data_IF_238040683651
#
_entry.id   IF_238040683651
#
_cell.length_a   1.000
_cell.length_b   1.000
_cell.length_c   1.000
_cell.angle_alpha   90.00
_cell.angle_beta   90.00
_cell.angle_gamma   90.00
#
_symmetry.space_group_name_H-M   'P 1'
#
loop_
_entity.id
_entity.type
_entity.pdbx_description
1 polymer ?
#
# COMPACT_ATOMS: atom_id res chain seq x y z
N UNK A 1 7.46 -7.18 25.40
CA UNK A 1 8.78 -6.81 25.03
C UNK A 1 9.71 -8.55 25.02
N UNK A 2 9.60 -9.05 24.04
CA UNK A 2 10.58 -10.48 23.69
C UNK A 2 11.34 -9.78 22.08
N UNK A 3 12.24 -9.69 22.24
CA UNK A 3 12.84 -9.80 20.35
C UNK A 3 13.33 -10.86 20.34
N UNK A 4 12.73 -11.59 19.13
CA UNK A 4 13.72 -12.86 18.47
C UNK A 4 14.91 -12.49 17.68
N UNK A 5 15.58 -12.69 18.48
CA UNK A 5 17.02 -12.78 18.20
C UNK A 5 17.24 -14.11 17.28
N UNK A 6 17.79 -14.35 16.10
CA UNK A 6 18.31 -14.94 15.23
C UNK A 6 19.43 -15.27 15.82
N UNK A 7 19.53 -16.46 16.44
CA UNK A 7 21.12 -17.29 16.79
C UNK A 7 21.00 -18.13 15.51
N UNK A 8 22.65 -18.13 14.95
CA UNK A 8 22.49 -18.45 14.16
C UNK A 8 23.63 -20.03 15.12
N UNK A 9 23.17 -21.12 14.36
CA UNK A 9 23.32 -22.56 14.98
C UNK A 9 24.89 -22.84 13.95
N UNK A 10 25.85 -23.26 14.80
CA UNK A 10 26.75 -24.19 14.36
C UNK A 10 26.68 -25.50 14.46
N UNK A 11 27.31 -26.40 13.51
CA UNK A 11 27.27 -27.83 13.68
C UNK A 11 27.86 -28.37 14.45
N UNK A 12 27.05 -29.38 15.47
CA UNK A 12 27.53 -30.33 16.22
C UNK A 12 26.68 -31.46 16.36
N UNK A 13 27.66 -32.81 16.09
CA UNK A 13 26.65 -33.72 16.36
C UNK A 13 26.43 -34.61 17.86
N UNK A 14 25.11 -35.11 17.95
CA UNK A 14 25.60 -36.15 18.88
C UNK A 14 24.43 -36.03 20.03
N UNK A 15 23.19 -36.78 20.07
CA UNK A 15 22.69 -37.81 21.15
C UNK A 15 21.11 -37.45 20.25
N UNK A 16 21.37 -39.31 21.28
CA UNK A 16 19.84 -39.74 20.81
C UNK A 16 19.12 -40.25 22.56
N UNK A 17 17.63 -39.89 22.82
CA UNK A 17 16.59 -40.62 23.53
C UNK A 17 15.63 -39.73 23.32
N UNK A 18 14.37 -40.60 24.12
CA UNK A 18 13.62 -41.22 23.35
C UNK A 18 11.75 -41.08 23.80
N UNK A 19 10.95 -41.59 23.32
CA UNK A 19 9.70 -41.93 23.27
C UNK A 19 8.73 -40.58 23.74
N UNK A 20 7.79 -39.95 23.25
CA UNK A 20 6.41 -41.35 23.02
C UNK A 20 5.86 -40.46 21.64
N UNK A 21 5.00 -41.88 21.15
CA UNK A 21 3.98 -41.87 20.23
C UNK A 21 3.03 -42.09 20.82
N UNK A 22 1.89 -41.05 20.63
CA UNK A 22 0.17 -41.92 20.42
C UNK A 22 -0.57 -41.42 19.29
N UNK A 23 -0.18 -42.10 17.86
CA UNK A 23 -1.13 -42.62 17.05
C UNK A 23 -2.14 -41.75 16.63
N UNK A 24 -2.06 -41.30 15.12
CA UNK A 24 -2.76 -41.45 13.97
C UNK A 24 -2.04 -42.08 12.40
N UNK A 25 -2.70 -42.91 12.27
CA UNK A 25 -2.39 -43.78 11.04
C UNK A 25 -1.93 -43.00 10.06
N UNK A 26 -0.90 -43.19 9.72
CA UNK A 26 -0.20 -43.47 7.77
C UNK A 26 1.00 -43.92 7.83
N UNK A 27 0.76 -45.07 6.83
CA UNK A 27 1.93 -45.88 6.62
C UNK A 27 3.36 -44.72 7.03
N UNK A 28 3.98 -45.02 8.19
CA UNK A 28 5.49 -43.74 8.13
C UNK A 28 5.92 -44.97 7.80
N UNK A 29 6.75 -44.73 6.23
CA UNK A 29 8.15 -45.06 5.58
C UNK A 29 8.72 -44.58 6.93
N UNK A 30 9.75 -46.08 7.17
CA UNK A 30 10.67 -45.77 7.84
C UNK A 30 12.53 -45.76 7.24
N UNK A 31 12.85 -44.66 7.76
CA UNK A 31 14.35 -44.18 7.37
C UNK A 31 15.29 -45.34 6.58
N UNK A 32 14.89 -46.63 6.25
CA UNK A 32 15.33 -47.88 6.34
C UNK A 32 14.90 -48.01 4.52
N UNK A 33 13.28 -47.92 4.22
CA UNK A 33 12.77 -48.19 2.96
C UNK A 33 13.06 -47.22 1.96
N UNK A 34 13.68 -45.82 2.19
CA UNK A 34 13.85 -44.63 1.51
C UNK A 34 15.56 -44.94 0.49
N UNK A 35 16.44 -46.01 0.95
CA UNK A 35 16.94 -46.44 0.21
C UNK A 35 17.31 -47.34 -1.41
N UNK A 36 16.45 -46.97 -1.73
CA UNK A 36 16.09 -47.67 -3.74
C UNK A 36 15.12 -46.52 -4.28
N UNK A 37 14.93 -45.23 -3.93
CA UNK A 37 14.14 -44.28 -4.82
C UNK A 37 15.04 -43.82 -5.71
N UNK A 38 14.83 -43.92 -6.83
CA UNK A 38 15.62 -43.25 -7.87
C UNK A 38 15.15 -42.12 -8.42
N UNK A 39 14.83 -40.80 -7.86
CA UNK A 39 13.99 -39.74 -7.94
C UNK A 39 14.31 -39.75 -9.23
N UNK A 40 15.46 -39.55 -10.22
CA UNK A 40 15.78 -39.56 -12.04
C UNK A 40 14.99 -40.32 -12.55
N UNK A 41 14.30 -41.13 -12.57
CA UNK A 41 13.02 -42.37 -13.32
C UNK A 41 11.60 -41.92 -13.07
N UNK A 42 11.82 -40.89 -12.63
CA UNK A 42 10.34 -40.42 -12.79
C UNK A 42 10.06 -39.48 -14.03
N UNK A 43 8.64 -39.83 -14.55
CA UNK A 43 8.68 -39.40 -16.17
C UNK A 43 8.35 -37.83 -16.02
N UNK A 44 9.42 -36.92 -17.30
CA UNK A 44 9.75 -35.47 -17.30
C UNK A 44 8.77 -34.83 -17.04
N UNK A 45 7.04 -35.21 -17.57
CA UNK A 45 6.42 -34.23 -17.31
C UNK A 45 5.54 -34.33 -15.43
N UNK A 46 6.16 -35.50 -14.85
CA UNK A 46 6.26 -35.17 -13.42
C UNK A 46 6.88 -34.32 -12.63
N UNK A 47 8.34 -34.53 -13.22
CA UNK A 47 9.20 -33.37 -12.90
C UNK A 47 9.43 -31.93 -12.85
N UNK A 48 8.43 -32.06 -14.42
CA UNK A 48 8.18 -30.68 -15.06
C UNK A 48 7.10 -30.05 -14.10
N UNK A 49 6.01 -31.15 -13.76
CA UNK A 49 4.96 -30.84 -12.73
C UNK A 49 5.29 -30.19 -11.38
N UNK A 50 6.24 -30.92 -10.81
CA UNK A 50 6.93 -30.69 -9.70
C UNK A 50 7.92 -29.14 -9.70
N UNK A 51 8.44 -28.82 -10.86
CA UNK A 51 9.30 -27.71 -10.71
C UNK A 51 8.28 -26.54 -11.11
N UNK A 52 6.90 -26.89 -11.62
CA UNK A 52 6.22 -25.45 -11.73
C UNK A 52 5.98 -24.99 -10.10
N UNK A 53 5.77 -25.73 -9.47
CA UNK A 53 5.49 -25.04 -8.05
C UNK A 53 6.95 -24.47 -7.27
N UNK A 54 8.20 -24.89 -7.92
CA UNK A 54 9.33 -24.25 -7.22
C UNK A 54 9.42 -22.69 -7.51
N UNK A 55 10.44 -22.00 -7.29
CA UNK A 55 11.06 -20.41 -7.66
C UNK A 55 11.70 -20.61 -8.74
N UNK A 56 12.75 -19.65 -9.58
CA UNK A 56 13.58 -19.77 -9.87
C UNK A 56 14.74 -19.92 -9.41
N UNK A 57 15.13 -19.69 -8.44
CA UNK A 57 16.28 -20.55 -7.41
C UNK A 57 16.34 -21.78 -7.00
N UNK A 58 15.02 -22.19 -6.52
CA UNK A 58 15.11 -23.60 -6.32
C UNK A 58 15.05 -24.61 -7.31
N UNK A 59 14.51 -23.97 -8.41
CA UNK A 59 14.77 -24.89 -9.81
C UNK A 59 16.19 -24.66 -10.08
N UNK A 60 16.80 -23.64 -10.10
CA UNK A 60 18.36 -23.63 -10.40
C UNK A 60 19.41 -24.88 -9.74
N UNK A 61 18.87 -24.47 -8.48
CA UNK A 61 19.56 -25.88 -7.14
C UNK A 61 19.20 -27.28 -7.97
N UNK A 62 17.86 -27.50 -8.40
CA UNK A 62 17.70 -28.44 -8.87
C UNK A 62 18.25 -28.70 -9.95
N UNK A 63 18.81 -28.12 -11.05
CA UNK A 63 18.89 -28.48 -12.59
C UNK A 63 20.47 -28.46 -12.17
N UNK A 64 21.17 -28.34 -11.05
CA UNK A 64 22.77 -27.67 -10.47
C UNK A 64 23.18 -29.66 -10.11
N UNK A 65 22.17 -30.92 -9.53
CA UNK A 65 22.83 -31.75 -9.26
C UNK A 65 22.38 -32.87 -10.09
N UNK A 66 21.55 -32.97 -11.09
CA UNK A 66 21.94 -33.83 -12.00
C UNK A 66 21.37 -33.48 -13.99
N UNK A 67 21.84 -34.44 -14.82
CA UNK A 67 21.68 -33.98 -15.79
C UNK A 67 20.56 -34.01 -16.56
N UNK A 68 19.62 -34.70 -16.22
CA UNK A 68 18.37 -34.72 -16.55
C UNK A 68 17.48 -33.88 -15.95
N UNK A 69 17.54 -32.80 -14.97
CA UNK A 69 16.76 -32.27 -13.79
C UNK A 69 17.56 -30.64 -15.03
N UNK A 70 19.31 -30.76 -15.21
CA UNK A 70 19.04 -29.74 -15.99
C UNK A 70 18.16 -29.41 -17.45
N UNK A 71 18.34 -30.69 -17.90
CA UNK A 71 17.67 -30.64 -19.24
C UNK A 71 16.34 -29.94 -19.12
N UNK A 72 15.55 -30.70 -17.99
CA UNK A 72 13.96 -30.26 -17.83
C UNK A 72 13.62 -29.20 -17.35
N UNK A 73 14.76 -28.68 -16.34
CA UNK A 73 14.96 -27.54 -15.78
C UNK A 73 14.79 -26.07 -17.23
N UNK A 74 15.72 -26.19 -18.13
CA UNK A 74 15.41 -25.54 -18.99
C UNK A 74 14.50 -25.79 -20.25
N UNK A 75 13.28 -26.22 -19.97
CA UNK A 75 11.87 -26.36 -20.37
C UNK A 75 11.02 -25.18 -20.39
N UNK A 76 10.63 -24.59 -21.67
CA UNK A 76 10.40 -23.13 -21.80
C UNK A 76 9.07 -22.97 -21.20
N UNK A 77 7.98 -24.33 -20.60
CA UNK A 77 7.10 -24.11 -20.22
C UNK A 77 7.38 -23.43 -18.22
N UNK A 78 7.95 -23.65 -18.19
CA UNK A 78 8.81 -23.25 -16.99
C UNK A 78 9.12 -21.53 -16.88
N UNK A 79 9.10 -21.10 -17.43
CA UNK A 79 9.68 -19.56 -17.60
C UNK A 79 8.76 -18.71 -17.97
N UNK A 80 7.21 -19.10 -17.94
CA UNK A 80 6.32 -18.15 -18.31
C UNK A 80 6.18 -17.40 -16.85
N UNK A 81 6.75 -17.04 -16.27
CA UNK A 81 7.25 -16.27 -14.87
C UNK A 81 8.57 -16.15 -14.46
N UNK A 82 8.86 -15.25 -14.54
CA UNK A 82 10.78 -15.08 -13.42
C UNK A 82 10.58 -13.96 -13.17
N UNK A 83 11.39 -14.07 -11.87
CA UNK A 83 11.47 -13.54 -10.57
C UNK A 83 12.78 -13.39 -10.18
N UNK A 84 13.42 -12.13 -10.53
CA UNK A 84 15.26 -12.45 -10.76
C UNK A 84 15.19 -10.90 -9.28
N UNK A 85 14.53 -10.54 -8.35
CA UNK A 85 14.04 -9.26 -7.48
C UNK A 85 15.81 -9.39 -6.40
N UNK A 86 15.90 -10.88 -6.14
CA UNK A 86 16.65 -11.54 -5.42
C UNK A 86 18.31 -11.57 -6.08
N UNK A 87 18.61 -11.35 -7.26
CA UNK A 87 19.33 -11.40 -7.98
C UNK A 87 19.56 -9.88 -8.51
N UNK A 88 21.38 -9.72 -9.40
CA UNK A 88 22.07 -8.72 -10.05
C UNK A 88 21.19 -9.36 -11.18
N UNK A 89 20.22 -8.26 -11.93
CA UNK A 89 20.37 -8.71 -13.22
C UNK A 89 20.95 -7.62 -14.53
N UNK A 90 21.87 -8.95 -15.23
CA UNK A 90 23.07 -7.70 -15.57
C UNK A 90 22.55 -8.83 -17.05
N UNK A 91 23.60 -7.95 -18.37
CA UNK A 91 23.20 -8.65 -19.50
C UNK A 91 23.44 -9.70 -19.64
N UNK A 92 24.75 -10.08 -18.64
CA UNK A 92 24.80 -11.91 -19.04
C UNK A 92 24.38 -12.23 -18.51
N UNK A 93 23.57 -12.50 -17.41
CA UNK A 93 22.12 -13.03 -17.18
C UNK A 93 21.03 -13.17 -18.05
N UNK A 94 21.01 -12.04 -18.49
CA UNK A 94 19.85 -12.15 -19.67
C UNK A 94 19.99 -13.20 -20.93
N UNK A 95 21.73 -12.78 -21.59
CA UNK A 95 21.85 -13.39 -22.62
C UNK A 95 21.43 -15.04 -22.14
N UNK A 96 22.05 -15.35 -20.83
CA UNK A 96 22.01 -16.59 -20.23
C UNK A 96 20.44 -17.24 -20.53
N UNK A 97 19.59 -16.56 -20.02
CA UNK A 97 18.27 -16.87 -19.44
C UNK A 97 17.27 -16.58 -20.86
N UNK A 98 17.67 -15.58 -21.60
CA UNK A 98 17.70 -15.65 -23.44
C UNK A 98 16.23 -16.64 -23.90
N UNK A 99 17.63 -17.96 -24.07
CA UNK A 99 16.77 -18.87 -24.77
C UNK A 99 16.03 -20.35 -24.19
N UNK A 100 15.62 -19.46 -22.96
CA UNK A 100 14.48 -20.48 -21.97
C UNK A 100 13.15 -19.60 -21.70
N UNK A 101 13.90 -18.71 -21.76
CA UNK A 101 12.33 -17.54 -21.87
C UNK A 101 11.74 -16.82 -22.79
N UNK A 102 11.59 -17.85 -23.86
CA UNK A 102 10.83 -17.37 -25.21
C UNK A 102 9.05 -17.13 -24.72
N UNK A 103 8.79 -17.74 -23.96
CA UNK A 103 7.05 -17.64 -23.39
C UNK A 103 7.02 -16.91 -22.28
N UNK A 104 8.34 -16.21 -21.97
CA UNK A 104 7.74 -15.01 -20.49
C UNK A 104 6.78 -14.55 -20.90
N UNK A 105 6.21 -14.09 -19.88
CA UNK A 105 4.44 -13.80 -19.94
C UNK A 105 4.82 -12.63 -18.78
N UNK A 106 5.88 -12.92 -17.90
CA UNK A 106 5.68 -12.28 -16.06
C UNK A 106 7.22 -12.28 -16.02
N UNK A 107 7.45 -10.63 -15.74
CA UNK A 107 9.66 -10.58 -15.51
C UNK A 107 8.93 -9.61 -14.11
N UNK A 108 9.66 -9.99 -13.31
CA UNK A 108 10.28 -9.34 -12.13
C UNK A 108 11.90 -9.13 -11.75
N UNK A 109 12.59 -7.52 -11.89
CA UNK A 109 13.73 -7.48 -11.34
C UNK A 109 14.06 -6.17 -10.87
N UNK A 110 15.55 -6.42 -10.33
CA UNK A 110 15.73 -5.26 -9.79
C UNK A 110 16.99 -4.72 -10.77
N UNK A 111 16.85 -3.86 -10.67
CA UNK A 111 17.18 -3.19 -12.43
C UNK A 111 18.38 -1.92 -11.99
N UNK A 112 19.72 -2.71 -10.91
CA UNK A 112 21.18 -1.70 -11.32
C UNK A 112 21.48 -1.63 -12.80
N UNK A 113 21.46 -1.26 -13.19
CA UNK A 113 22.21 -1.08 -15.13
C UNK A 113 21.14 -1.53 -15.59
N UNK A 114 19.86 -2.82 -15.82
CA UNK A 114 19.05 -3.46 -16.62
C UNK A 114 18.52 -3.22 -17.53
N UNK A 115 18.36 -2.01 -18.32
CA UNK A 115 18.18 -1.68 -19.79
C UNK A 115 18.53 -2.88 -20.79
N UNK A 116 19.58 -2.32 -20.99
CA UNK A 116 20.20 -3.65 -22.37
C UNK A 116 19.88 -5.05 -21.80
N UNK A 117 19.94 -5.64 -20.48
CA UNK A 117 19.74 -6.79 -20.37
C UNK A 117 18.32 -6.97 -20.56
N UNK A 118 17.17 -6.14 -20.29
CA UNK A 118 15.94 -6.31 -20.54
C UNK A 118 15.56 -6.62 -22.30
N UNK A 119 16.40 -6.08 -22.67
CA UNK A 119 16.36 -5.91 -24.42
C UNK A 119 17.06 -7.28 -25.16
N UNK A 120 17.64 -7.82 -24.36
CA UNK A 120 18.59 -8.92 -24.56
C UNK A 120 17.29 -10.11 -24.25
N UNK A 121 16.53 -10.23 -23.33
CA UNK A 121 15.70 -11.16 -23.68
C UNK A 121 14.89 -11.23 -25.00
N UNK A 122 14.81 -12.65 -25.69
CA UNK A 122 14.06 -12.96 -26.90
C UNK A 122 12.65 -12.95 -26.52
N UNK A 123 11.97 -12.89 -25.30
CA UNK A 123 10.72 -12.48 -25.06
C UNK A 123 10.14 -11.51 -25.81
N UNK A 124 8.63 -11.74 -26.71
CA UNK A 124 7.78 -11.49 -27.20
C UNK A 124 6.66 -10.79 -26.72
N UNK A 125 5.91 -11.64 -25.50
CA UNK A 125 4.56 -11.76 -25.16
C UNK A 125 4.56 -11.42 -23.93
N UNK A 126 4.92 -10.29 -23.49
CA UNK A 126 4.99 -9.86 -21.68
C UNK A 126 3.95 -9.37 -21.67
N UNK A 127 3.34 -9.90 -20.32
CA UNK A 127 1.77 -9.25 -20.04
C UNK A 127 2.20 -8.17 -18.72
N UNK A 128 3.28 -8.62 -17.95
CA UNK A 128 3.48 -7.59 -17.02
C UNK A 128 5.07 -8.05 -16.92
N UNK A 129 5.31 -6.60 -16.59
CA UNK A 129 6.50 -5.96 -16.07
C UNK A 129 6.98 -5.32 -14.53
N UNK A 130 7.58 -5.94 -13.99
CA UNK A 130 8.18 -5.11 -12.36
C UNK A 130 9.06 -5.16 -12.16
N UNK A 131 9.92 -3.69 -11.93
CA UNK A 131 11.33 -3.55 -11.54
C UNK A 131 11.63 -2.43 -10.50
N UNK A 132 12.04 -3.01 -9.62
CA UNK A 132 12.89 -2.15 -8.21
C UNK A 132 13.50 -1.54 -8.46
N UNK A 133 14.38 -0.52 -8.07
CA UNK A 133 15.63 0.48 -8.19
C UNK A 133 15.69 0.93 -9.92
N UNK A 134 15.29 1.33 -10.55
CA UNK A 134 15.20 1.54 -12.13
C UNK A 134 15.65 2.95 -12.25
N UNK A 135 16.75 2.87 -11.95
CA UNK A 135 17.18 4.79 -11.89
C UNK A 135 17.86 4.81 -13.20
N UNK A 136 18.24 3.48 -14.04
CA UNK A 136 19.00 4.13 -15.13
C UNK A 136 18.14 3.43 -16.43
N UNK A 137 17.17 3.34 -16.27
CA UNK A 137 15.93 3.40 -17.11
C UNK A 137 15.72 4.12 -18.09
N UNK A 138 15.56 4.50 -19.23
CA UNK A 138 15.10 5.73 -20.00
C UNK A 138 13.99 6.17 -20.77
N UNK A 139 13.66 6.71 -21.35
CA UNK A 139 12.33 6.60 -22.24
C UNK A 139 12.45 5.89 -23.54
N UNK A 140 13.92 5.56 -23.83
CA UNK A 140 14.31 4.83 -24.97
C UNK A 140 13.84 3.44 -25.04
N UNK A 141 14.96 3.49 -23.90
CA UNK A 141 14.39 1.82 -23.68
C UNK A 141 12.87 1.24 -23.15
N UNK A 142 12.14 1.68 -22.20
CA UNK A 142 10.70 1.95 -22.17
C UNK A 142 10.14 1.45 -23.38
N UNK A 143 10.55 2.32 -24.19
CA UNK A 143 9.20 2.65 -25.45
C UNK A 143 9.74 1.27 -26.77
N UNK A 144 10.87 1.03 -26.58
CA UNK A 144 11.34 -0.20 -26.85
C UNK A 144 10.40 -1.11 -26.76
N UNK A 145 10.33 -1.45 -24.96
CA UNK A 145 9.63 -2.69 -24.25
C UNK A 145 8.32 -2.86 -24.63
N UNK A 146 7.62 -1.09 -24.42
CA UNK A 146 6.24 -0.70 -25.21
C UNK A 146 6.00 -1.31 -26.50
N UNK A 147 7.14 -0.94 -27.07
CA UNK A 147 7.11 -1.44 -29.18
C UNK A 147 7.07 -3.10 -29.22
N UNK A 148 8.00 -3.65 -28.41
CA UNK A 148 7.85 -5.15 -28.36
C UNK A 148 6.75 -5.70 -28.28
N UNK A 149 6.30 -5.25 -26.94
CA UNK A 149 5.33 -6.02 -25.74
C UNK A 149 3.97 -5.54 -26.42
N UNK A 150 3.23 -5.89 -27.07
CA UNK A 150 1.97 -5.02 -27.40
C UNK A 150 0.71 -5.42 -26.89
N UNK A 151 1.24 -6.49 -25.46
CA UNK A 151 0.36 -7.62 -24.94
C UNK A 151 0.24 -6.89 -23.19
N UNK A 152 1.18 -6.18 -23.35
CA UNK A 152 1.71 -5.93 -21.85
C UNK A 152 0.39 -5.55 -21.30
N UNK A 153 -0.18 -5.36 -19.99
CA UNK A 153 -1.43 -5.84 -18.95
C UNK A 153 -0.86 -4.95 -18.12
N UNK A 154 0.12 -4.82 -17.36
CA UNK A 154 0.89 -4.48 -16.07
C UNK A 154 2.01 -3.92 -16.22
N UNK A 155 2.96 -2.79 -15.74
CA UNK A 155 4.06 -1.90 -15.31
C UNK A 155 3.86 -1.85 -14.64
N UNK A 156 5.48 -1.67 -13.56
CA UNK A 156 5.04 -1.53 -12.46
C UNK A 156 7.09 -1.27 -12.42
N UNK A 157 6.90 0.04 -11.82
CA UNK A 157 9.05 0.42 -12.27
C UNK A 157 8.29 1.54 -10.10
N UNK A 158 9.35 0.58 -9.31
CA UNK A 158 8.82 2.05 -7.81
C UNK A 158 9.36 0.11 -6.82
N UNK A 159 10.29 0.85 -5.80
CA UNK A 159 9.87 2.60 -5.01
C UNK A 159 10.63 3.54 -5.47
N UNK A 160 12.02 2.99 -5.94
CA UNK A 160 12.60 4.39 -6.51
C UNK A 160 12.44 5.24 -7.73
N UNK A 161 13.45 6.44 -7.10
CA UNK A 161 12.45 7.27 -8.37
C UNK A 161 13.36 7.09 -9.82
N UNK A 162 12.61 7.13 -10.43
CA UNK A 162 12.92 6.86 -12.18
C UNK A 162 12.77 8.12 -13.06
N UNK A 163 13.84 8.80 -12.08
CA UNK A 163 14.31 10.36 -12.66
C UNK A 163 14.10 10.85 -14.50
N UNK A 164 14.96 9.55 -15.09
CA UNK A 164 15.16 9.25 -16.38
C UNK A 164 13.77 8.92 -17.72
N UNK A 165 12.25 8.73 -16.70
CA UNK A 165 11.39 8.68 -17.52
C UNK A 165 10.50 9.47 -17.52
N UNK A 166 10.17 9.76 -18.71
CA UNK A 166 9.30 11.39 -19.16
C UNK A 166 8.10 11.14 -19.51
N UNK A 167 7.29 12.04 -19.41
CA UNK A 167 5.68 11.76 -20.02
C UNK A 167 5.59 11.17 -22.01
N UNK A 168 6.92 11.41 -22.31
CA UNK A 168 7.07 10.65 -23.77
C UNK A 168 7.20 9.15 -23.72
N UNK A 169 7.51 8.38 -22.63
CA UNK A 169 7.41 6.98 -22.41
C UNK A 169 6.32 6.29 -22.03
N UNK A 170 5.28 7.46 -21.63
CA UNK A 170 4.09 7.31 -21.24
C UNK A 170 3.29 7.07 -21.98
N UNK A 171 3.60 8.49 -23.60
CA UNK A 171 2.67 8.01 -24.15
C UNK A 171 3.20 7.23 -25.48
N UNK A 172 3.95 6.17 -25.06
CA UNK A 172 4.91 5.36 -25.94
C UNK A 172 3.64 3.98 -25.79
N UNK A 173 4.19 4.14 -24.28
CA UNK A 173 3.13 3.19 -23.64
C UNK A 173 1.75 3.09 -23.76
N UNK A 174 1.01 3.88 -23.62
CA UNK A 174 -0.08 4.51 -24.12
C UNK A 174 -0.60 3.85 -25.78
N UNK A 175 0.32 4.24 -26.71
CA UNK A 175 0.03 4.12 -27.94
C UNK A 175 0.50 2.40 -28.56
N UNK A 176 1.63 1.82 -27.53
CA UNK A 176 2.18 0.58 -27.96
C UNK A 176 0.94 -0.55 -27.01
N UNK A 177 0.62 -0.36 -26.07
CA UNK A 177 0.06 -1.17 -25.35
C UNK A 177 -1.60 -0.67 -25.01
N UNK A 178 -2.39 -1.10 -25.95
CA UNK A 178 -3.70 -1.09 -25.78
C UNK A 178 -4.53 -2.04 -24.46
N UNK A 179 -4.00 -3.00 -24.01
CA UNK A 179 -4.51 -4.10 -23.11
C UNK A 179 -3.79 -3.23 -21.91
N UNK A 180 -3.24 -2.53 -21.30
CA UNK A 180 -2.71 -2.00 -20.01
C UNK A 180 -4.47 -1.02 -19.32
N UNK A 181 -3.94 -2.42 -17.84
CA UNK A 181 -4.50 -2.47 -16.73
C UNK A 181 -4.30 -1.73 -15.55
N UNK A 182 -2.55 -1.87 -15.77
CA UNK A 182 -2.05 -1.67 -14.28
C UNK A 182 -0.82 -0.73 -14.65
N UNK A 183 -0.79 0.63 -14.30
CA UNK A 183 0.26 1.43 -14.46
C UNK A 183 1.01 2.18 -13.21
N UNK A 184 2.08 1.43 -12.77
CA UNK A 184 2.71 2.23 -11.17
C UNK A 184 3.89 3.08 -11.73
N UNK A 185 4.50 4.02 -11.39
CA UNK A 185 5.78 4.25 -12.05
C UNK A 185 5.82 5.38 -10.85
N UNK A 186 7.54 5.55 -10.04
CA UNK A 186 7.45 6.61 -8.99
C UNK A 186 8.40 7.04 -9.27
N UNK A 187 8.72 8.61 -9.04
CA UNK A 187 9.64 9.51 -9.19
C UNK A 187 9.59 9.81 -10.71
N UNK A 188 8.87 10.14 -11.57
CA UNK A 188 8.96 10.24 -12.84
C UNK A 188 8.65 11.54 -12.93
N UNK A 189 9.92 12.44 -13.47
CA UNK A 189 9.95 14.18 -13.57
C UNK A 189 8.95 14.97 -14.02
N UNK A 190 7.92 14.62 -14.63
CA UNK A 190 6.94 15.27 -15.46
C UNK A 190 5.82 14.34 -16.21
N UNK A 191 4.49 14.57 -15.69
CA UNK A 191 3.27 13.50 -16.21
C UNK A 191 2.73 15.10 -16.69
N UNK A 192 2.62 14.82 -18.31
CA UNK A 192 1.78 16.27 -19.04
C UNK A 192 0.56 15.78 -19.26
N UNK A 193 -0.34 16.85 -19.53
CA UNK A 193 -2.01 16.06 -20.06
C UNK A 193 -2.20 15.54 -21.25
N UNK A 194 -0.76 15.89 -22.26
CA UNK A 194 -0.75 14.96 -23.32
C UNK A 194 -0.58 13.31 -23.15
N UNK A 195 0.27 12.99 -22.07
CA UNK A 195 0.26 11.53 -21.60
C UNK A 195 -1.04 10.91 -21.18
N UNK A 196 -1.61 11.80 -20.15
CA UNK A 196 -2.45 10.90 -19.89
C UNK A 196 -3.92 10.71 -20.78
N UNK A 197 -4.13 11.68 -21.05
CA UNK A 197 -5.28 11.97 -22.53
C UNK A 197 -4.84 10.68 -23.39
N UNK A 198 -2.82 10.67 -23.78
CA UNK A 198 -3.12 9.30 -24.89
C UNK A 198 -3.67 7.81 -24.42
N UNK A 199 -3.23 7.68 -22.61
CA UNK A 199 -3.64 6.63 -21.71
C UNK A 199 -5.08 6.51 -21.92
N UNK A 200 -6.27 7.85 -21.29
CA UNK A 200 -7.37 7.76 -21.77
C UNK A 200 -7.97 7.29 -23.09
N UNK A 201 -7.23 7.87 -23.74
CA UNK A 201 -7.83 7.20 -24.92
C UNK A 201 -7.55 6.28 -25.56
N UNK A 202 -6.24 5.70 -25.52
CA UNK A 202 -5.89 4.33 -26.21
C UNK A 202 -6.01 3.00 -24.94
N UNK A 203 -5.96 2.97 -23.91
CA UNK A 203 -5.83 2.79 -22.93
C UNK A 203 -6.93 2.21 -21.80
N UNK A 204 -8.15 1.64 -22.43
CA UNK A 204 -9.73 1.65 -22.32
C UNK A 204 -9.85 1.01 -21.06
N UNK A 205 -8.77 -0.08 -20.94
CA UNK A 205 -8.77 -0.78 -19.74
C UNK A 205 -8.44 -0.18 -18.58
N UNK A 206 -7.89 0.29 -18.21
CA UNK A 206 -7.06 0.49 -17.47
C UNK A 206 -7.21 0.92 -16.30
N UNK A 207 -7.37 0.29 -14.92
CA UNK A 207 -7.81 0.01 -13.62
C UNK A 207 -6.70 0.83 -12.24
N UNK A 208 -5.46 0.64 -12.99
CA UNK A 208 -4.66 1.18 -11.60
C UNK A 208 -3.57 1.87 -12.10
N UNK A 209 -4.10 3.35 -11.68
CA UNK A 209 -2.69 4.30 -12.10
C UNK A 209 -2.16 4.74 -10.89
N UNK A 210 -0.77 4.83 -10.71
CA UNK A 210 -0.27 5.40 -9.47
C UNK A 210 1.48 6.16 -10.55
N UNK A 211 0.89 7.18 -9.73
CA UNK A 211 2.25 8.49 -10.29
C UNK A 211 2.93 9.10 -8.68
N UNK A 212 3.62 7.86 -8.30
CA UNK A 212 4.48 7.84 -6.76
C UNK A 212 5.72 9.03 -6.94
N UNK A 213 5.83 10.32 -6.16
CA UNK A 213 7.01 11.02 -5.95
C UNK A 213 7.61 11.80 -6.96
N UNK A 214 6.34 11.98 -7.95
CA UNK A 214 6.62 12.27 -9.11
C UNK A 214 6.26 14.14 -8.94
N UNK A 215 7.46 14.82 -9.78
CA UNK A 215 7.53 16.30 -9.64
C UNK A 215 6.50 17.09 -10.18
N UNK A 216 5.94 16.96 -11.40
CA UNK A 216 4.82 17.96 -11.53
C UNK A 216 3.81 16.57 -12.71
N UNK A 217 2.44 16.78 -12.32
CA UNK A 217 1.32 15.96 -13.08
C UNK A 217 0.14 17.19 -13.12
N UNK A 218 -0.18 17.01 -14.06
CA UNK A 218 -1.61 17.59 -14.93
C UNK A 218 -2.39 16.67 -14.62
N UNK A 219 -2.87 17.51 -13.22
CA UNK A 219 -4.67 17.71 -12.46
C UNK A 219 -5.46 17.38 -13.37
N UNK A 220 -5.96 18.69 -14.53
CA UNK A 220 -7.34 18.53 -15.24
C UNK A 220 -7.13 17.05 -16.13
N UNK A 221 -5.80 16.73 -16.69
CA UNK A 221 -6.37 15.75 -17.21
C UNK A 221 -5.68 14.05 -16.76
N UNK A 222 -5.91 14.11 -15.61
CA UNK A 222 -6.11 12.98 -14.76
C UNK A 222 -7.33 12.73 -14.57
N UNK A 223 -8.36 13.94 -14.61
CA UNK A 223 -10.04 13.52 -14.71
C UNK A 223 -10.41 12.95 -16.24
N UNK A 224 -9.58 13.09 -16.97
CA UNK A 224 -9.84 12.22 -18.30
C UNK A 224 -9.98 10.94 -18.30
N UNK A 225 -9.45 10.46 -17.14
CA UNK A 225 -8.84 8.78 -16.73
C UNK A 225 -10.10 8.05 -16.41
N UNK A 226 -11.31 7.82 -17.33
CA UNK A 226 -12.15 7.70 -16.86
C UNK A 226 -12.70 6.10 -16.30
N UNK A 227 -11.42 5.13 -16.85
CA UNK A 227 -11.67 3.87 -16.61
C UNK A 227 -10.99 3.51 -15.16
N UNK A 228 -10.25 4.20 -14.91
CA UNK A 228 -9.37 4.05 -13.46
C UNK A 228 -10.46 4.18 -12.26
N UNK A 229 -9.91 2.82 -11.48
CA UNK A 229 -10.56 2.95 -10.32
C UNK A 229 -9.84 2.81 -8.87
N UNK A 230 -8.47 2.58 -9.04
CA UNK A 230 -7.09 3.09 -8.04
C UNK A 230 -6.30 4.22 -8.76
N UNK A 231 -6.41 5.16 -8.23
CA UNK A 231 -5.58 6.11 -8.52
C UNK A 231 -4.22 6.35 -7.37
N UNK A 232 -3.48 6.47 -7.24
CA UNK A 232 -2.18 7.16 -6.42
C UNK A 232 -1.54 7.92 -7.17
N UNK A 233 -1.13 9.30 -6.37
CA UNK A 233 -0.35 10.27 -7.04
C UNK A 233 0.14 10.74 -5.20
N UNK A 234 0.63 9.58 -4.87
CA UNK A 234 1.44 10.10 -2.84
C UNK A 234 2.70 10.58 -3.39
N UNK A 235 3.29 11.58 -2.35
CA UNK A 235 4.00 12.28 -2.89
C UNK A 235 4.35 13.58 -3.98
N UNK A 236 3.38 13.37 -4.68
CA UNK A 236 3.65 14.79 -5.88
C UNK A 236 3.81 15.58 -5.04
N UNK A 237 4.71 16.62 -5.78
CA UNK A 237 4.84 18.20 -5.34
C UNK A 237 4.30 19.15 -5.99
N UNK A 238 3.50 19.04 -7.25
CA UNK A 238 2.79 20.02 -7.62
C UNK A 238 1.11 20.03 -7.22
N UNK A 239 0.96 19.44 -6.93
CA UNK A 239 -0.93 18.70 -7.15
C UNK A 239 -1.49 20.05 -5.78
N UNK A 240 -2.28 20.57 -6.37
CA UNK A 240 -3.23 21.65 -5.15
C UNK A 240 -4.44 21.12 -5.84
N UNK A 241 -4.00 20.45 -4.30
CA UNK A 241 -5.57 19.56 -3.90
C UNK A 241 -6.95 20.26 -3.72
N UNK A 242 -6.21 21.72 -3.28
CA UNK A 242 -7.89 22.77 -3.27
C UNK A 242 -8.16 23.68 -4.32
N UNK A 243 -7.81 23.31 -5.76
CA UNK A 243 -7.93 23.91 -6.79
C UNK A 243 -9.01 22.71 -7.88
N UNK A 244 -9.11 21.30 -7.56
CA UNK A 244 -10.04 20.30 -8.13
C UNK A 244 -11.49 20.95 -7.81
N UNK A 245 -12.01 21.54 -9.04
CA UNK A 245 -13.63 21.54 -8.79
C UNK A 245 -14.40 20.59 -9.25
N UNK A 246 -14.32 19.51 -8.68
CA UNK A 246 -15.46 18.75 -8.58
C UNK A 246 -15.58 18.03 -7.42
N UNK A 247 -16.41 17.94 -6.45
CA UNK A 247 -16.81 17.26 -5.69
C UNK A 247 -16.33 16.13 -5.37
N UNK A 248 -17.22 15.52 -6.24
CA UNK A 248 -16.66 14.00 -6.58
C UNK A 248 -15.49 13.08 -6.95
N UNK A 249 -14.30 14.33 -7.12
CA UNK A 249 -12.97 13.36 -7.03
C UNK A 249 -12.49 13.67 -5.57
N UNK A 250 -12.94 14.38 -5.11
CA UNK A 250 -12.72 14.89 -3.61
C UNK A 250 -13.07 13.50 -2.54
N UNK A 251 -14.33 13.75 -3.53
CA UNK A 251 -15.00 12.43 -2.37
C UNK A 251 -14.28 11.13 -2.22
N UNK A 252 -14.01 10.60 -4.22
CA UNK A 252 -13.55 9.53 -3.94
C UNK A 252 -12.15 9.56 -3.57
N UNK A 253 -11.15 10.16 -3.58
CA UNK A 253 -9.77 10.35 -3.05
C UNK A 253 -9.75 10.80 -1.54
N UNK A 254 -10.81 11.45 -0.61
CA UNK A 254 -10.81 11.45 0.15
C UNK A 254 -11.22 9.86 1.12
N UNK A 255 -12.09 8.93 0.51
CA UNK A 255 -12.95 8.05 0.95
C UNK A 255 -11.55 7.13 0.60
N UNK A 256 -10.38 7.21 -0.68
CA UNK A 256 -9.68 6.28 -0.23
C UNK A 256 -8.69 6.32 0.60
N UNK A 257 -8.53 7.84 1.11
CA UNK A 257 -7.45 8.11 2.30
C UNK A 257 -7.99 7.65 3.54
N UNK A 258 -9.09 7.50 3.67
CA UNK A 258 -9.96 6.86 5.17
C UNK A 258 -9.89 5.99 4.78
N UNK A 259 -10.38 4.97 3.93
CA UNK A 259 -10.88 3.47 3.51
C UNK A 259 -9.02 2.79 3.91
N UNK A 260 -8.01 3.56 3.30
CA UNK A 260 -6.94 3.08 3.42
C UNK A 260 -6.07 3.26 5.24
N UNK A 261 -6.67 4.34 5.47
CA UNK A 261 -6.67 4.81 7.03
C UNK A 261 -7.27 3.70 8.01
N UNK A 262 -8.40 2.63 7.41
CA UNK A 262 -9.82 1.79 8.05
C UNK A 262 -7.72 0.86 8.77
N UNK A 263 -7.95 0.32 9.90
CA UNK A 263 -7.05 -0.17 11.11
C UNK A 263 -7.75 -1.56 10.48
N UNK A 264 -7.73 -2.38 9.81
CA UNK A 264 -8.32 -3.94 10.00
C UNK A 264 -7.49 -4.29 10.93
N UNK A 265 -7.60 -4.65 12.25
CA UNK A 265 -7.24 -5.50 13.51
C UNK A 265 -6.45 -6.53 13.28
N UNK A 266 -5.79 -6.66 12.87
CA UNK A 266 -4.76 -7.80 12.58
C UNK A 266 -3.34 -7.17 12.37
N UNK A 267 -3.27 -6.09 12.17
CA UNK A 267 -1.85 -6.26 11.31
C UNK A 267 -0.86 -4.88 12.13
N UNK A 268 -1.11 -4.73 13.27
CA UNK A 268 -0.25 -3.45 13.85
C UNK A 268 1.05 -2.69 13.80
N UNK A 269 1.78 -3.66 12.85
CA UNK A 269 3.35 -3.26 12.36
C UNK A 269 3.61 -2.28 11.13
N UNK A 270 2.30 -2.68 10.48
CA UNK A 270 2.32 -1.56 8.96
C UNK A 270 1.86 -0.55 9.46
N UNK A 271 0.67 -0.12 10.32
CA UNK A 271 0.33 1.24 11.37
C UNK A 271 1.18 2.65 10.87
N UNK A 272 2.20 1.86 11.96
CA UNK A 272 3.43 2.96 12.17
C UNK A 272 3.87 3.64 11.07
N UNK A 273 4.16 2.70 9.75
CA UNK A 273 4.49 3.58 8.62
C UNK A 273 3.65 4.58 7.58
N UNK A 274 2.84 3.96 7.63
CA UNK A 274 1.37 4.88 6.72
C UNK A 274 1.42 5.84 7.62
N UNK A 275 1.22 5.81 8.84
CA UNK A 275 0.52 7.02 10.01
C UNK A 275 1.95 8.19 9.69
N UNK A 276 3.49 7.90 9.81
CA UNK A 276 4.57 8.71 9.47
C UNK A 276 4.39 9.08 8.24
N UNK A 277 3.97 8.19 7.09
CA UNK A 277 3.85 8.47 5.84
C UNK A 277 3.02 10.30 5.97
N UNK A 278 1.87 10.39 6.28
CA UNK A 278 0.49 11.09 6.50
C UNK A 278 1.40 11.81 6.57
N UNK A 279 2.17 11.69 8.26
CA UNK A 279 3.10 12.70 9.10
C UNK A 279 4.10 13.43 8.25
N UNK A 280 4.41 13.19 6.93
CA UNK A 280 5.46 13.81 6.54
C UNK A 280 5.17 14.04 5.17
N UNK A 281 3.76 14.68 4.79
CA UNK A 281 3.14 15.47 3.65
C UNK A 281 2.02 16.10 4.26
N UNK A 282 1.18 17.15 3.60
CA UNK A 282 0.33 17.90 3.72
C UNK A 282 -0.88 16.76 4.33
N UNK A 283 -0.81 15.78 4.84
CA UNK A 283 -2.13 14.73 4.58
C UNK A 283 -2.58 14.96 5.61
N UNK A 284 -2.70 15.77 6.92
CA UNK A 284 -3.49 15.93 7.78
C UNK A 284 -4.15 17.39 7.64
N UNK A 285 -3.13 18.09 7.19
CA UNK A 285 -4.06 19.21 6.13
C UNK A 285 -4.69 19.41 5.53
N UNK A 286 -4.61 17.96 4.83
CA UNK A 286 -5.72 17.97 3.79
C UNK A 286 -7.47 16.99 4.80
N UNK A 287 -6.54 16.21 5.58
CA UNK A 287 -8.05 15.68 6.06
C UNK A 287 -9.03 17.09 7.16
N UNK A 288 -7.74 17.48 7.30
CA UNK A 288 -8.80 19.26 8.07
C UNK A 288 -9.67 19.78 6.96
N UNK A 289 -8.84 19.90 5.92
CA UNK A 289 -9.78 20.62 5.17
C UNK A 289 -11.06 19.99 4.44
N UNK A 290 -11.57 18.66 4.29
CA UNK A 290 -12.09 17.40 4.28
C UNK A 290 -13.12 18.11 5.08
N UNK A 291 -12.34 17.70 6.28
CA UNK A 291 -13.49 17.98 7.63
C UNK A 291 -14.45 19.30 7.54
N UNK A 292 -13.64 20.55 6.80
CA UNK A 292 -14.30 21.34 6.56
C UNK A 292 -15.23 21.17 6.15
N UNK A 293 -15.78 20.42 5.23
CA UNK A 293 -16.67 20.39 3.67
C UNK A 293 -18.41 20.90 4.20
N UNK A 294 -19.11 21.11 3.43
CA UNK A 294 -20.03 21.18 3.74
C UNK A 294 -21.12 19.96 3.20
N UNK A 295 -20.48 18.86 2.56
CA UNK A 295 -21.18 17.45 2.51
C UNK A 295 -20.96 16.98 4.09
N UNK A 296 -22.04 16.03 4.51
CA UNK A 296 -22.00 15.46 5.64
C UNK A 296 -21.30 14.20 5.84
N UNK A 297 -20.86 13.58 4.99
CA UNK A 297 -20.50 12.35 4.17
C UNK A 297 -19.08 12.50 4.57
N UNK A 298 -18.53 13.32 3.80
CA UNK A 298 -16.71 14.07 3.58
C UNK A 298 -16.85 14.12 5.34
N UNK A 299 -17.41 14.82 6.05
CA UNK A 299 -16.89 15.36 7.22
C UNK A 299 -16.83 14.33 7.94
N UNK A 300 -17.65 12.94 7.98
CA UNK A 300 -17.69 12.07 8.97
C UNK A 300 -16.81 11.10 8.57
N UNK A 301 -16.12 10.73 7.21
CA UNK A 301 -15.37 10.09 7.39
C UNK A 301 -13.97 11.08 6.94
N UNK A 302 -14.11 11.95 7.00
CA UNK A 302 -12.53 13.04 7.63
C UNK A 302 -12.34 13.02 8.90
N UNK A 303 -13.49 13.12 9.53
CA UNK A 303 -13.80 13.19 11.11
C UNK A 303 -12.76 11.60 11.63
N UNK A 304 -13.78 10.60 11.06
CA UNK A 304 -13.17 9.45 11.16
C UNK A 304 -11.97 8.95 11.21
N UNK A 305 -11.41 9.05 10.01
CA UNK A 305 -9.70 9.31 9.47
C UNK A 305 -8.95 9.47 10.89
N UNK A 306 -9.35 10.87 11.03
CA UNK A 306 -8.69 12.03 11.70
C UNK A 306 -8.46 11.16 13.19
N UNK A 307 -9.25 10.71 13.74
CA UNK A 307 -9.90 9.58 15.43
C UNK A 307 -8.96 8.91 15.08
N UNK A 308 -9.19 7.78 13.87
CA UNK A 308 -8.34 6.39 13.81
C UNK A 308 -6.60 6.88 14.12
N UNK A 309 -6.20 7.65 13.34
CA UNK A 309 -5.02 8.22 12.73
C UNK A 309 -4.71 8.61 14.85
N UNK A 310 -5.58 9.40 14.89
CA UNK A 310 -4.88 10.52 16.59
C UNK A 310 -4.75 9.44 17.39
N UNK A 311 -4.91 8.04 17.96
CA UNK A 311 -4.77 6.92 18.69
C UNK A 311 -3.01 6.76 18.65
N UNK A 312 -1.98 7.25 17.52
CA UNK A 312 -0.87 7.93 17.84
C UNK A 312 -0.59 9.52 18.25
N UNK A 313 0.13 9.62 19.81
CA UNK A 313 0.48 10.71 20.32
C UNK A 313 1.27 11.45 19.45
N UNK A 314 2.07 11.24 17.89
CA UNK A 314 2.85 12.30 17.42
C UNK A 314 1.51 12.87 16.20
N UNK A 315 0.95 11.90 16.15
CA UNK A 315 -0.30 12.10 14.85
C UNK A 315 -1.09 13.24 16.08
N UNK A 316 -1.58 12.66 17.09
CA UNK A 316 -2.76 13.58 17.85
C UNK A 316 -2.05 14.90 18.09
N UNK A 317 -0.75 15.35 18.50
CA UNK A 317 0.05 16.80 18.38
C UNK A 317 -0.20 16.98 16.52
N UNK A 318 0.40 16.53 16.14
CA UNK A 318 0.16 17.31 14.46
C UNK A 318 -1.16 17.42 14.30
N UNK A 319 -2.11 16.70 14.99
CA UNK A 319 -3.23 17.47 14.46
C UNK A 319 -3.87 18.46 15.08
N UNK A 320 -3.49 18.91 16.47
CA UNK A 320 -3.86 19.83 17.61
C UNK A 320 -3.04 21.40 16.92
N UNK A 321 -1.44 21.18 16.34
CA UNK A 321 -0.74 22.29 15.90
C UNK A 321 -1.37 22.77 15.08
N UNK A 322 -1.61 21.76 13.92
CA UNK A 322 -2.75 22.29 12.49
C UNK A 322 -4.07 22.83 12.96
N UNK A 323 -4.66 23.16 14.00
CA UNK A 323 -6.00 23.26 14.26
C UNK A 323 -6.70 22.56 14.21
N UNK A 324 -6.42 21.22 14.29
CA UNK A 324 -7.38 19.72 14.20
C UNK A 324 -8.72 20.22 15.39
N UNK A 325 -8.20 20.51 16.37
CA UNK A 325 -8.73 20.62 17.99
C UNK A 325 -10.32 21.23 17.80
N UNK A 326 -10.44 22.85 17.00
CA UNK A 326 -11.20 23.54 16.84
C UNK A 326 -12.14 23.14 15.66
N UNK A 327 -11.64 21.89 14.71
CA UNK A 327 -12.55 21.74 13.64
C UNK A 327 -13.50 20.52 14.12
N UNK A 328 -12.61 19.58 15.22
CA UNK A 328 -13.70 18.67 15.86
C UNK A 328 -14.24 19.05 16.93
N UNK A 329 -14.07 20.52 17.46
CA UNK A 329 -14.65 20.96 18.44
C UNK A 329 -16.21 21.17 18.03
N UNK A 330 -16.25 21.85 16.79
CA UNK A 330 -17.27 22.18 16.29
C UNK A 330 -18.17 21.30 15.50
N UNK A 331 -17.80 20.48 14.69
CA UNK A 331 -17.91 19.08 13.48
C UNK A 331 -19.30 18.22 14.89
N UNK A 332 -18.05 18.19 16.41
CA UNK A 332 -19.10 17.51 17.73
C UNK A 332 -20.79 18.39 18.09
N UNK A 333 -20.52 19.44 17.15
CA UNK A 333 -21.80 20.21 17.67
C UNK A 333 -22.93 20.22 16.07
N UNK A 334 -22.40 19.02 15.35
CA UNK A 334 -23.16 18.83 14.13
C UNK A 334 -24.71 17.83 14.53
N UNK A 335 -25.95 18.81 13.58
CA UNK A 335 -27.19 17.86 13.39
C UNK A 335 -27.08 15.86 12.90
N UNK A 336 -25.96 16.05 12.45
CA UNK A 336 -25.67 15.05 11.34
C UNK A 336 -24.95 13.99 13.09
N UNK A 337 -25.56 12.86 13.17
CA UNK A 337 -24.98 12.39 13.91
C UNK A 337 -23.68 11.52 14.03
N UNK A 338 -23.53 10.79 12.79
CA UNK A 338 -21.92 9.92 12.16
C UNK A 338 -21.20 10.94 12.34
N UNK A 339 -21.38 12.12 11.81
CA UNK A 339 -20.15 13.56 11.58
C UNK A 339 -19.87 13.89 13.58
N UNK A 340 -20.67 13.72 14.42
CA UNK A 340 -20.60 14.09 15.41
C UNK A 340 -19.80 13.25 16.23
N UNK A 341 -20.33 11.88 16.19
CA UNK A 341 -19.56 10.58 16.65
C UNK A 341 -18.48 10.56 16.24
N UNK A 342 -18.02 10.86 15.27
CA UNK A 342 -16.64 10.15 14.62
C UNK A 342 -15.83 11.69 15.01
N UNK A 343 -16.33 12.91 15.26
CA UNK A 343 -15.54 14.01 16.11
C UNK A 343 -15.62 13.78 17.39
N UNK A 344 -16.49 13.15 18.18
CA UNK A 344 -16.08 13.26 19.64
C UNK A 344 -15.16 11.73 19.32
N UNK A 345 -15.00 10.87 19.04
CA UNK A 345 -14.26 9.97 19.20
C UNK A 345 -12.35 10.09 18.79
N UNK A 346 -12.63 11.68 17.30
CA UNK A 346 -11.15 12.27 17.60
C UNK A 346 -10.63 12.98 18.76
N UNK A 347 -11.32 13.75 19.31
CA UNK A 347 -11.39 14.59 20.74
C UNK A 347 -10.85 13.41 21.94
N UNK A 348 -11.66 12.52 21.83
CA UNK A 348 -11.30 11.24 22.72
C UNK A 348 -9.97 10.95 22.10
N UNK A 349 -9.36 10.50 20.95
CA UNK A 349 -8.08 10.42 21.52
C UNK A 349 -7.24 11.28 21.69
N UNK A 350 -7.19 12.45 21.12
CA UNK A 350 -6.51 14.11 21.38
C UNK A 350 -6.66 13.94 23.05
N UNK A 351 -7.30 13.69 23.44
CA UNK A 351 -8.21 14.27 25.14
C UNK A 351 -6.60 13.47 26.31
N UNK A 352 -6.56 12.15 25.46
CA UNK A 352 -5.67 11.74 26.14
C UNK A 352 -3.81 12.21 26.53
N UNK A 353 -3.90 12.97 25.42
CA UNK A 353 -2.17 14.09 25.63
C UNK A 353 -2.35 15.32 26.70
N UNK A 354 -1.90 15.35 27.58
CA UNK A 354 -2.22 16.44 28.89
C UNK A 354 -1.63 18.08 27.79
N UNK A 355 -0.80 18.02 26.96
CA UNK A 355 -0.76 19.41 26.39
C UNK A 355 -1.66 19.91 25.89
N UNK A 356 -3.02 18.55 25.25
CA UNK A 356 -4.03 19.70 24.56
C UNK A 356 -4.99 19.62 25.38
N UNK A 357 -5.56 19.35 26.23
CA UNK A 357 -6.47 19.29 27.49
C UNK A 357 -6.71 20.65 27.08
N UNK A 358 -5.81 21.56 27.37
CA UNK A 358 -6.41 23.01 27.19
C UNK A 358 -7.25 23.82 25.99
N UNK A 359 -6.32 23.50 24.96
CA UNK A 359 -6.95 23.52 23.39
C UNK A 359 -8.05 22.83 23.26
N UNK A 360 -8.54 21.97 23.71
CA UNK A 360 -9.86 21.20 23.69
C UNK A 360 -10.73 21.92 24.71
N UNK A 361 -10.46 22.46 25.76
CA UNK A 361 -11.67 23.67 26.10
C UNK A 361 -11.74 24.86 26.12
N UNK A 362 -10.54 25.54 25.16
CA UNK A 362 -10.77 26.41 24.88
C UNK A 362 -11.61 26.40 23.47
N UNK A 363 -11.36 25.79 22.88
CA UNK A 363 -12.26 25.26 21.38
C UNK A 363 -13.34 25.25 21.58
N UNK A 364 -14.09 24.93 23.14
CA UNK A 364 -15.75 24.45 23.93
C UNK A 364 -15.76 22.98 23.12
N UNK A 365 -14.94 22.27 23.35
CA UNK A 365 -14.92 20.66 22.63
C UNK A 365 -15.79 20.12 24.22
N UNK A 366 -15.43 20.93 25.53
CA UNK A 366 -16.03 20.27 26.44
C UNK A 366 -17.44 20.02 26.92
N UNK A 367 -18.27 21.88 26.31
CA UNK A 367 -19.55 22.29 26.02
C UNK A 367 -20.23 21.44 25.25
N UNK A 368 -19.29 20.78 24.11
CA UNK A 368 -19.85 20.48 22.59
C UNK A 368 -19.74 18.75 23.47
N UNK A 369 -19.34 18.13 23.86
CA UNK A 369 -19.09 16.89 23.92
C UNK A 369 -20.61 16.96 25.31
N UNK A 370 -20.61 17.02 26.80
CA UNK A 370 -22.06 17.39 27.07
C UNK A 370 -23.39 17.46 26.46
N UNK A 371 -23.64 18.55 25.94
CA UNK A 371 -24.27 18.86 24.73
C UNK A 371 -24.74 17.87 23.47
N UNK A 372 -23.90 17.20 23.25
CA UNK A 372 -24.06 15.69 22.25
C UNK A 372 -24.08 14.59 23.65
N UNK A 373 -24.17 14.35 24.88
CA UNK A 373 -24.87 13.09 25.33
C UNK A 373 -25.96 13.57 26.00
N UNK A 374 -26.91 14.88 26.28
CA UNK A 374 -27.77 14.99 26.44
C UNK A 374 -28.82 14.98 24.88
N UNK A 375 -28.40 15.27 24.17
CA UNK A 375 -28.88 15.37 23.02
C UNK A 375 -29.30 13.90 21.99
N UNK A 376 -28.38 12.98 22.11
CA UNK A 376 -28.45 11.66 21.98
C UNK A 376 -28.65 10.47 23.02
N UNK A 377 -29.17 11.03 24.01
CA UNK A 377 -29.48 10.02 25.16
C UNK A 377 -30.23 9.03 25.59
N UNK A 378 -30.68 8.24 24.44
CA UNK A 378 -31.67 6.92 24.50
C UNK A 378 -31.08 6.04 23.02
N UNK A 379 -30.15 5.86 22.82
CA UNK A 379 -29.91 5.05 21.93
C UNK A 379 -28.55 4.35 21.17
N UNK A 380 -27.39 5.11 21.91
CA UNK A 380 -26.29 5.23 21.05
C UNK A 380 -25.25 4.94 22.29
N UNK A 381 -24.44 3.40 22.38
CA UNK A 381 -23.20 3.05 22.76
C UNK A 381 -22.07 3.43 22.54
N UNK A 382 -21.28 3.43 21.26
CA UNK A 382 -20.52 4.34 20.78
C UNK A 382 -20.37 5.96 20.90
N UNK A 383 -20.99 6.75 20.06
CA UNK A 383 -21.55 8.19 20.84
C UNK A 383 -20.96 8.02 22.01
N UNK A 384 -22.05 7.63 22.70
CA UNK A 384 -22.06 8.48 24.03
C UNK A 384 -20.32 7.48 25.09
N UNK A 385 -19.73 6.27 24.64
CA UNK A 385 -18.71 6.07 24.82
C UNK A 385 -17.52 6.91 24.44
N UNK A 386 -17.61 7.33 23.24
CA UNK A 386 -16.73 8.34 22.71
C UNK A 386 -16.71 9.82 23.59
N UNK A 387 -17.50 10.33 23.87
CA UNK A 387 -17.73 11.78 24.60
C UNK A 387 -18.00 11.37 26.27
N UNK A 388 -18.44 10.11 26.57
CA UNK A 388 -17.73 10.38 27.82
C UNK A 388 -16.53 9.56 28.32
N UNK A 389 -15.63 9.02 27.27
CA UNK A 389 -14.42 8.94 27.67
C UNK A 389 -13.70 10.20 27.45
N UNK A 390 -13.82 11.02 26.57
CA UNK A 390 -13.47 12.28 26.31
C UNK A 390 -13.19 12.85 27.53
N UNK A 391 -14.64 13.28 27.82
CA UNK A 391 -15.02 13.95 29.43
C UNK A 391 -13.98 13.15 30.64
N UNK A 392 -13.81 11.88 30.67
CA UNK A 392 -13.44 11.48 32.13
C UNK A 392 -12.12 11.95 32.11
N UNK A 393 -11.43 11.75 30.67
CA UNK A 393 -9.70 12.42 30.60
C UNK A 393 -9.78 13.94 30.69
N UNK A 394 -10.60 14.79 30.48
CA UNK A 394 -10.29 15.70 30.69
C UNK A 394 -10.89 16.13 31.90
N UNK A 395 -11.72 15.56 32.66
CA UNK A 395 -11.97 15.89 34.42
C UNK A 395 -10.78 15.56 34.54
N UNK A 396 -10.42 14.98 34.76
CA UNK A 396 -8.70 14.38 35.69
C UNK A 396 -7.95 15.91 35.98
N UNK A 397 -8.40 16.88 35.67
CA UNK A 397 -7.81 17.81 36.28
C UNK A 397 -8.56 18.73 36.66
N UNK A 398 -8.29 19.26 38.40
CA UNK A 398 -9.44 20.09 39.25
C UNK A 398 -10.47 21.42 38.30
N UNK A 399 -9.55 21.82 37.47
CA UNK A 399 -10.25 22.88 36.92
C UNK A 399 -10.96 22.93 35.91
N UNK A 400 -10.67 21.96 34.96
CA UNK A 400 -11.65 21.15 34.08
C UNK A 400 -12.89 20.38 34.56
N UNK A 401 -12.44 19.63 35.59
CA UNK A 401 -13.85 19.00 36.50
C UNK A 401 -14.33 19.52 36.93
N UNK A 402 -15.00 20.58 37.66
CA UNK A 402 -15.60 21.72 37.82
C UNK A 402 -16.06 22.94 36.92
N UNK A 403 -15.15 22.53 35.43
CA UNK A 403 -16.20 23.10 34.44
C UNK A 403 -17.41 21.97 33.81
N UNK A 404 -16.58 20.68 33.81
CA UNK A 404 -17.78 19.74 33.33
C UNK A 404 -19.27 19.59 34.30
N UNK A 405 -18.53 19.69 35.70
CA UNK A 405 -19.47 19.90 36.51
C UNK A 405 -20.69 21.48 36.46
N UNK A 406 -20.21 22.26 36.44
CA UNK A 406 -21.39 23.35 35.76
C UNK A 406 -21.96 23.35 34.67
N UNK A 407 -21.13 22.58 33.83
CA UNK A 407 -22.50 21.92 32.66
C UNK A 407 -23.12 21.19 32.73
N UNK A 408 -22.87 20.31 33.59
CA UNK A 408 -24.12 18.90 33.12
C UNK A 408 -24.99 19.86 34.38
N UNK A 409 -25.03 20.51 35.88
CA UNK A 409 -25.56 20.59 35.97
C UNK A 409 -26.22 22.13 35.63
N UNK A 410 -26.23 22.48 35.14
CA UNK A 410 -26.84 23.31 34.13
C UNK A 410 -28.17 23.16 33.00
N UNK A 411 -27.98 21.93 32.84
CA UNK A 411 -28.80 20.70 31.96
C UNK A 411 -29.93 20.01 32.68
N UNK A 412 -29.52 19.70 33.83
CA UNK A 412 -30.49 19.08 34.63
C UNK A 412 -31.79 20.10 35.72
#
# INVERSE_FOLDING_TARGET
MSRRVRQKREHSWGEKTNISSETLDCGSLTSATISGVDWTTLPDDTVIQLFSYLNYRDRASLASTCQTFRLLSSSPCLWGSLDLRSHRFDTGAAVSLSPRCKNLQRLKFHAAGSADALLSLQARELREISGDFCRDITDAALSVIAARHEMLESVHFGPDACERISSDAIKALAYCCPRLRRLWMSGVKEVNGDATNALAEHCKKLEDVGFVESDNIDEVALGNLNSVKFLSVAGTRNLKWGSAAQEEVQERAATTVATLVVIDDENATDDCQRAEAILRGDGIRLLLDLARSCQEGLQSEAAKAIADLSIDSKVAKAVAESGGINILANLAKSMNRLVAEEAAGGLWNISFGDDHKGAIAEACGIKALVDLIFKWSSNTDELLEHATGALANLGADEKRSMEVVVLVESML
#
